data_IF_819123049602
#
_entry.id   IF_819123049602
#
_cell.length_a   1.000
_cell.length_b   1.000
_cell.length_c   1.000
_cell.angle_alpha   90.00
_cell.angle_beta   90.00
_cell.angle_gamma   90.00
#
_symmetry.space_group_name_H-M   'P 1'
#
loop_
_entity.id
_entity.type
_entity.pdbx_description
1 polymer ?
#
# COMPACT_ATOMS: atom_id res chain seq x y z
N UNK A 1 -11.71 -2.12 11.71
CA UNK A 1 -11.57 -2.25 10.49
C UNK A 1 -13.12 -2.34 9.97
N UNK A 2 -14.11 -1.77 8.71
CA UNK A 2 -15.23 -2.21 8.44
C UNK A 2 -15.47 -2.81 7.27
N UNK A 3 -14.65 -3.15 6.41
CA UNK A 3 -14.31 -4.27 5.53
C UNK A 3 -13.44 -5.38 6.00
N UNK A 4 -13.90 -6.75 5.93
CA UNK A 4 -12.66 -7.71 5.36
C UNK A 4 -12.69 -8.50 4.43
N UNK A 5 -11.69 -9.54 4.24
CA UNK A 5 -11.83 -10.36 3.29
C UNK A 5 -13.08 -11.89 3.55
N UNK A 6 -13.84 -11.78 2.66
CA UNK A 6 -14.70 -13.53 2.74
C UNK A 6 -13.70 -14.52 3.18
N UNK A 7 -14.62 -15.29 4.42
CA UNK A 7 -13.78 -16.27 4.63
C UNK A 7 -13.20 -17.48 3.52
N UNK A 8 -14.03 -17.62 2.90
CA UNK A 8 -13.27 -18.30 1.64
C UNK A 8 -13.08 -17.82 0.05
N UNK A 9 -13.62 -16.51 0.24
CA UNK A 9 -13.64 -16.24 -1.60
C UNK A 9 -12.63 -14.84 -1.66
N UNK A 10 -11.92 -14.31 -2.61
CA UNK A 10 -11.43 -13.06 -2.47
C UNK A 10 -12.20 -12.07 -2.71
N UNK A 11 -13.12 -11.68 -2.16
CA UNK A 11 -14.18 -10.74 -2.30
C UNK A 11 -14.05 -9.92 -0.71
N UNK A 12 -14.21 -8.38 -0.51
CA UNK A 12 -14.28 -7.60 0.15
C UNK A 12 -15.79 -8.15 0.82
N UNK A 13 -16.15 -8.72 2.32
CA UNK A 13 -17.00 -8.39 2.69
C UNK A 13 -17.51 -7.13 3.54
N UNK A 14 -18.56 -6.08 4.12
CA UNK A 14 -18.63 -5.55 5.11
C UNK A 14 -19.05 -6.16 6.21
N UNK A 15 -19.16 -5.65 7.08
CA UNK A 15 -19.73 -6.04 8.56
C UNK A 15 -20.99 -6.54 8.28
N UNK A 16 -22.16 -5.43 8.08
CA UNK A 16 -23.69 -6.02 7.54
C UNK A 16 -23.38 -7.20 6.47
N UNK A 17 -22.92 -7.71 5.90
CA UNK A 17 -22.62 -8.73 4.97
C UNK A 17 -22.15 -9.65 5.62
N UNK A 18 -21.34 -9.53 6.41
CA UNK A 18 -21.01 -10.63 7.42
C UNK A 18 -21.81 -11.44 8.51
N UNK A 19 -22.98 -10.39 8.89
CA UNK A 19 -23.76 -10.68 9.83
C UNK A 19 -25.01 -11.29 9.24
N UNK A 20 -25.40 -10.86 7.44
CA UNK A 20 -26.54 -12.05 6.83
C UNK A 20 -25.41 -13.31 6.61
N UNK A 21 -24.34 -13.39 6.14
CA UNK A 21 -23.83 -14.29 5.97
C UNK A 21 -23.56 -15.38 7.25
N UNK A 22 -23.71 -15.67 8.37
CA UNK A 22 -23.61 -15.66 10.20
C UNK A 22 -24.97 -16.65 9.92
N UNK A 23 -25.88 -15.50 9.82
CA UNK A 23 -27.42 -15.77 10.01
C UNK A 23 -27.57 -17.02 9.08
N UNK A 24 -27.25 -17.11 7.55
CA UNK A 24 -27.99 -17.76 6.67
C UNK A 24 -26.50 -19.12 6.67
N UNK A 25 -26.59 -18.90 7.53
CA UNK A 25 -25.34 -20.38 7.77
C UNK A 25 -26.04 -20.93 9.59
N UNK A 26 -27.14 -20.13 9.64
CA UNK A 26 -27.59 -20.70 11.29
C UNK A 26 -26.74 -20.29 12.88
N UNK A 27 -25.68 -19.53 12.43
CA UNK A 27 -25.03 -18.90 13.57
C UNK A 27 -25.60 -18.36 14.54
N UNK A 28 -25.70 -18.90 15.81
CA UNK A 28 -26.28 -18.15 17.09
C UNK A 28 -25.36 -16.94 17.47
N UNK A 29 -24.58 -16.62 17.12
CA UNK A 29 -23.79 -15.28 17.25
C UNK A 29 -22.24 -15.40 16.19
N UNK A 30 -22.16 -14.31 15.20
CA UNK A 30 -21.47 -13.43 13.80
C UNK A 30 -20.39 -14.54 13.85
N UNK A 31 -19.62 -14.28 15.21
CA UNK A 31 -18.09 -15.18 15.97
C UNK A 31 -18.18 -16.66 15.55
N UNK A 32 -19.48 -17.41 15.27
CA UNK A 32 -19.49 -18.72 15.61
C UNK A 32 -19.72 -19.16 13.99
N UNK A 33 -19.96 -18.28 12.77
CA UNK A 33 -19.74 -18.95 11.29
C UNK A 33 -17.91 -18.44 11.44
N UNK A 34 -17.62 -19.40 9.88
CA UNK A 34 -16.26 -18.63 9.47
C UNK A 34 -15.78 -17.97 9.49
N UNK A 35 -14.70 -17.37 10.30
CA UNK A 35 -14.27 -16.15 10.21
C UNK A 35 -13.84 -15.50 8.97
N UNK A 36 -14.13 -13.90 8.96
CA UNK A 36 -13.25 -13.53 7.72
C UNK A 36 -11.99 -13.13 7.99
N UNK A 37 -11.23 -12.73 6.64
CA UNK A 37 -9.85 -12.59 6.50
C UNK A 37 -9.48 -10.90 6.94
N UNK A 38 -8.19 -10.49 7.48
CA UNK A 38 -7.50 -9.52 6.84
C UNK A 38 -7.15 -9.50 5.38
N UNK A 39 -7.98 -8.17 4.97
CA UNK A 39 -7.24 -7.92 3.26
C UNK A 39 -5.66 -7.92 3.44
N UNK A 40 -5.12 -7.48 4.58
CA UNK A 40 -3.41 -7.10 4.19
C UNK A 40 -2.94 -8.63 4.89
N UNK A 41 -3.32 -8.92 5.96
CA UNK A 41 -2.42 -10.35 6.04
C UNK A 41 -3.52 -11.70 6.19
N UNK A 42 -4.24 -11.50 5.55
CA UNK A 42 -5.28 -12.83 5.28
C UNK A 42 -5.42 -13.57 6.57
N UNK A 43 -4.80 -13.31 7.51
CA UNK A 43 -5.08 -13.86 8.77
C UNK A 43 -6.89 -13.58 9.56
N UNK A 44 -7.31 -14.82 10.06
CA UNK A 44 -8.44 -14.32 10.96
C UNK A 44 -8.76 -13.22 11.49
N UNK A 45 -9.63 -12.82 11.46
CA UNK A 45 -10.38 -11.81 12.05
C UNK A 45 -11.84 -12.16 13.09
N UNK A 46 -11.97 -11.30 13.90
CA UNK A 46 -13.13 -11.41 14.74
C UNK A 46 -14.29 -10.42 14.51
N UNK A 47 -15.33 -10.63 14.16
CA UNK A 47 -16.41 -9.35 14.22
C UNK A 47 -16.73 -9.06 15.57
N UNK A 48 -16.68 -7.31 15.92
CA UNK A 48 -16.79 -7.41 17.20
C UNK A 48 -18.19 -5.84 16.77
N UNK A 49 -19.21 -5.99 17.80
CA UNK A 49 -20.77 -4.80 17.40
C UNK A 49 -20.20 -3.85 17.60
N UNK A 50 -21.09 -2.39 17.31
CA UNK A 50 -20.53 -1.48 17.61
C UNK A 50 -21.41 -0.61 18.20
N UNK A 51 -21.71 0.50 18.50
CA UNK A 51 -22.72 1.23 19.57
C UNK A 51 -23.93 1.05 18.54
N UNK A 52 -24.20 0.77 17.23
CA UNK A 52 -25.46 0.45 16.47
C UNK A 52 -25.33 -1.04 16.02
N UNK A 53 -26.29 -1.18 15.18
CA UNK A 53 -26.66 -2.46 14.62
C UNK A 53 -25.53 -2.63 13.08
N UNK A 54 -25.19 -1.27 12.71
CA UNK A 54 -24.37 -0.81 11.28
C UNK A 54 -22.97 -0.59 11.81
N UNK A 55 -22.17 -0.11 12.51
CA UNK A 55 -21.25 0.66 12.78
C UNK A 55 -20.57 -0.97 13.29
N UNK A 56 -20.69 -1.79 13.63
CA UNK A 56 -19.49 -3.28 13.70
C UNK A 56 -17.94 -3.01 13.29
N UNK A 57 -16.81 -3.34 13.35
CA UNK A 57 -15.81 -3.76 12.97
C UNK A 57 -14.91 -5.41 12.76
N UNK A 58 -14.37 -4.98 12.31
CA UNK A 58 -13.38 -6.71 12.96
C UNK A 58 -12.26 -6.35 12.76
N UNK A 59 -11.63 -7.19 13.66
CA UNK A 59 -10.04 -6.89 14.47
C UNK A 59 -9.68 -8.12 14.43
N UNK A 60 -8.66 -8.03 15.01
CA UNK A 60 -7.53 -9.33 15.43
C UNK A 60 -7.49 -9.34 16.75
N UNK A 61 -7.40 -10.95 17.39
CA UNK A 61 -7.66 -11.03 18.66
C UNK A 61 -6.39 -10.90 19.14
N UNK A 62 -5.24 -11.57 18.40
CA UNK A 62 -3.82 -11.53 18.62
C UNK A 62 -3.18 -10.52 18.59
N UNK A 63 -2.06 -10.88 19.00
CA UNK A 63 -0.46 -9.77 19.53
C UNK A 63 0.45 -9.76 18.14
N UNK A 64 0.28 -10.67 17.40
CA UNK A 64 1.28 -10.83 15.94
C UNK A 64 1.05 -9.56 14.81
N UNK A 65 2.35 -9.10 14.58
CA UNK A 65 2.06 -7.46 13.64
C UNK A 65 1.29 -7.82 12.35
N UNK A 66 1.03 -7.13 12.44
CA UNK A 66 0.05 -6.95 11.40
C UNK A 66 0.14 -4.96 10.74
N UNK A 67 0.07 -4.83 9.46
CA UNK A 67 0.11 -3.43 9.20
C UNK A 67 -0.94 -2.48 9.87
N UNK A 68 -2.14 -3.04 9.64
CA UNK A 68 -3.66 -2.61 9.85
C UNK A 68 -3.41 -2.03 11.37
N UNK A 69 -2.27 -2.93 12.41
CA UNK A 69 -2.61 -2.54 13.81
C UNK A 69 -1.45 -1.58 13.96
N UNK A 70 -0.79 -1.15 13.43
CA UNK A 70 1.17 -0.12 13.43
C UNK A 70 0.79 0.74 12.19
N UNK A 71 0.16 1.68 11.88
CA UNK A 71 0.37 2.73 11.35
C UNK A 71 1.30 3.60 11.10
N UNK A 72 1.86 3.45 12.20
CA UNK A 72 3.61 4.41 12.43
C UNK A 72 4.81 3.32 11.88
N UNK A 73 4.46 2.01 11.61
CA UNK A 73 5.34 1.04 11.19
C UNK A 73 5.73 0.93 10.00
N UNK A 74 6.81 1.62 9.66
CA UNK A 74 7.48 1.47 8.57
C UNK A 74 8.20 -0.04 8.02
N UNK A 75 7.94 -0.83 7.94
CA UNK A 75 7.96 -2.07 7.65
C UNK A 75 9.58 -2.47 6.87
N UNK A 76 9.42 -1.88 5.87
CA UNK A 76 10.36 -1.83 4.61
C UNK A 76 11.35 -0.43 4.39
N UNK A 77 11.49 -0.03 5.72
CA UNK A 77 12.63 0.90 5.54
C UNK A 77 13.95 0.61 6.15
N UNK A 78 13.98 -0.35 6.61
CA UNK A 78 14.91 -0.79 7.55
C UNK A 78 15.90 -2.28 6.52
N UNK A 79 15.35 -2.93 5.58
CA UNK A 79 15.81 -3.37 4.67
C UNK A 79 16.95 -3.00 3.21
N UNK A 80 18.19 -3.56 3.10
CA UNK A 80 18.91 -3.01 2.52
C UNK A 80 19.41 -4.07 1.60
N UNK A 81 19.29 -3.92 0.29
CA UNK A 81 19.37 -5.23 -0.61
C UNK A 81 20.97 -6.03 -0.28
N UNK A 82 21.08 -6.63 -0.46
CA UNK A 82 21.78 -7.90 0.15
C UNK A 82 22.62 -8.27 -1.27
N UNK A 83 22.48 -8.36 -2.44
CA UNK A 83 23.05 -8.42 -4.10
C UNK A 83 23.18 -7.11 -4.95
N UNK A 84 23.62 -6.41 -4.75
CA UNK A 84 23.54 -5.42 -5.94
C UNK A 84 24.52 -5.52 -7.36
N UNK A 85 23.48 -5.48 -8.85
CA UNK A 85 23.99 -5.56 -9.83
C UNK A 85 24.10 -4.46 -10.45
N UNK A 86 24.93 -3.55 -10.26
CA UNK A 86 25.67 -1.83 -10.72
C UNK A 86 25.14 -2.28 -12.12
N UNK A 87 25.00 -3.01 -12.92
CA UNK A 87 24.20 -2.72 -14.27
C UNK A 87 22.63 -2.79 -14.11
N UNK A 88 21.70 -3.25 -13.27
CA UNK A 88 20.35 -3.36 -13.04
C UNK A 88 20.33 -2.11 -12.31
N UNK A 89 20.95 -1.50 -11.53
CA UNK A 89 20.73 -0.26 -10.68
C UNK A 89 20.77 0.84 -11.84
N UNK A 90 22.09 0.47 -12.90
CA UNK A 90 21.64 1.68 -13.75
C UNK A 90 20.73 1.64 -14.76
N UNK A 91 19.91 0.80 -15.32
CA UNK A 91 18.80 0.42 -15.93
C UNK A 91 17.91 1.26 -14.83
N UNK A 92 17.64 0.36 -13.91
CA UNK A 92 16.14 1.05 -13.38
C UNK A 92 16.31 2.47 -12.83
N UNK A 93 17.47 3.12 -13.11
CA UNK A 93 17.72 4.40 -12.59
C UNK A 93 17.13 5.54 -14.04
N UNK A 94 17.71 4.76 -14.86
CA UNK A 94 17.35 5.03 -16.36
C UNK A 94 16.11 5.23 -16.94
N UNK A 95 15.13 4.11 -16.67
CA UNK A 95 14.14 3.92 -16.34
C UNK A 95 13.13 5.11 -15.51
N UNK A 96 13.12 5.21 -14.16
CA UNK A 96 12.96 6.20 -13.67
C UNK A 96 12.89 7.62 -14.05
N UNK A 97 14.14 8.16 -14.46
CA UNK A 97 14.51 8.99 -15.13
C UNK A 97 13.75 9.62 -16.75
N UNK A 98 13.41 8.27 -17.58
CA UNK A 98 12.87 8.83 -18.55
C UNK A 98 11.35 8.44 -18.84
N UNK A 99 11.11 7.58 -17.45
CA UNK A 99 9.54 7.97 -17.11
C UNK A 99 9.20 9.02 -16.46
N UNK A 100 9.87 9.89 -15.80
CA UNK A 100 9.88 10.35 -14.27
C UNK A 100 7.94 10.83 -14.16
N UNK A 101 7.56 11.90 -15.17
CA UNK A 101 6.40 12.41 -15.75
C UNK A 101 4.98 11.54 -15.22
N UNK A 102 5.09 10.22 -15.94
CA UNK A 102 4.33 9.15 -15.81
C UNK A 102 4.17 8.48 -14.26
N UNK A 103 5.38 8.15 -13.98
CA UNK A 103 5.87 7.60 -12.66
C UNK A 103 4.70 8.46 -11.66
N UNK A 104 5.07 10.05 -11.84
CA UNK A 104 4.54 11.01 -10.89
C UNK A 104 2.75 10.78 -11.08
N UNK A 105 2.43 10.96 -12.62
CA UNK A 105 1.27 10.59 -12.75
C UNK A 105 0.59 9.53 -11.96
N UNK A 106 1.12 8.38 -11.93
CA UNK A 106 0.47 7.27 -11.52
C UNK A 106 0.38 7.07 -10.05
N UNK A 107 1.70 7.79 -9.34
CA UNK A 107 1.54 8.07 -8.09
C UNK A 107 0.63 9.09 -7.72
N UNK A 108 0.21 10.11 -8.05
CA UNK A 108 -1.05 11.13 -8.00
C UNK A 108 -2.19 9.70 -8.35
N UNK A 109 -2.56 9.39 -8.97
CA UNK A 109 -3.53 8.40 -9.22
C UNK A 109 -3.93 7.44 -7.89
N UNK A 110 -2.78 6.91 -7.51
CA UNK A 110 -1.92 6.02 -6.23
C UNK A 110 -2.60 6.50 -4.88
N UNK A 111 -2.46 7.23 -4.77
CA UNK A 111 -2.18 9.04 -3.30
C UNK A 111 -3.10 10.32 -3.80
N UNK A 112 -4.35 10.26 -3.71
CA UNK A 112 -4.50 11.28 -3.90
C UNK A 112 -4.19 12.47 -3.17
N UNK A 113 -4.08 13.18 -3.47
CA UNK A 113 -3.94 14.77 -3.09
C UNK A 113 -1.88 14.77 -2.65
N UNK A 114 -1.61 13.79 -3.66
CA UNK A 114 -0.02 13.88 -3.68
C UNK A 114 0.32 15.36 -3.63
N UNK A 115 1.07 15.70 -3.10
CA UNK A 115 1.92 17.54 -3.30
C UNK A 115 3.29 16.98 -4.15
N UNK A 116 3.85 17.68 -4.65
CA UNK A 116 5.40 17.68 -5.44
C UNK A 116 5.91 17.53 -4.56
N UNK A 117 5.99 18.47 -3.23
CA UNK A 117 7.36 18.08 -1.92
C UNK A 117 7.11 16.69 -1.63
N UNK A 118 6.08 16.25 -1.69
CA UNK A 118 6.08 14.41 -1.28
C UNK A 118 7.07 13.50 -1.81
N UNK A 119 6.22 14.28 -3.40
CA UNK A 119 7.47 13.24 -4.53
C UNK A 119 8.71 13.35 -4.67
N UNK A 120 9.33 14.90 -3.75
CA UNK A 120 10.34 14.77 -3.82
C UNK A 120 11.24 14.08 -2.64
N UNK A 121 10.25 13.69 -1.60
CA UNK A 121 10.58 13.16 -0.19
C UNK A 121 10.97 11.32 -0.59
N UNK A 122 9.32 10.96 -1.77
CA UNK A 122 10.22 9.89 -2.11
C UNK A 122 10.99 9.93 -3.01
N UNK A 123 11.91 10.36 -3.60
CA UNK A 123 13.23 10.45 -4.13
C UNK A 123 14.07 10.24 -3.40
N UNK A 124 13.94 11.13 -2.63
CA UNK A 124 15.45 11.43 -1.64
C UNK A 124 15.56 9.93 -0.85
N UNK A 125 14.21 9.10 -0.71
CA UNK A 125 14.07 7.94 0.15
C UNK A 125 14.59 6.50 -0.46
N UNK A 126 13.93 6.86 -2.15
CA UNK A 126 14.52 5.48 -3.48
C UNK A 126 15.71 5.74 -2.87
N UNK A 127 16.29 6.81 -3.07
CA UNK A 127 18.14 7.23 -3.27
C UNK A 127 18.79 6.50 -2.09
N UNK A 128 18.09 7.17 -0.90
CA UNK A 128 19.07 6.48 0.33
C UNK A 128 19.27 5.29 0.50
N UNK A 129 17.66 4.59 0.25
CA UNK A 129 17.86 2.97 0.24
C UNK A 129 17.90 2.69 -1.01
N UNK A 130 19.12 3.18 -1.86
CA UNK A 130 19.39 1.90 -3.11
C UNK A 130 18.28 1.36 -3.52
N UNK A 131 16.93 1.71 -3.50
CA UNK A 131 15.90 0.75 -4.52
C UNK A 131 16.26 0.66 -5.76
N UNK A 132 17.16 0.91 -6.31
CA UNK A 132 16.95 0.52 -8.05
C UNK A 132 17.95 -0.81 -7.87
N UNK A 133 18.74 -1.26 -6.40
CA UNK A 133 19.49 -2.31 -6.17
C UNK A 133 18.90 -3.34 -5.95
N UNK A 134 17.12 -3.41 -5.49
CA UNK A 134 16.56 -4.60 -4.89
C UNK A 134 16.52 -5.92 -6.00
N UNK A 135 16.75 -6.82 -5.58
CA UNK A 135 17.19 -7.92 -6.34
C UNK A 135 15.82 -8.41 -6.92
N UNK A 136 15.47 -8.51 -8.20
CA UNK A 136 14.53 -9.05 -9.29
C UNK A 136 13.27 -7.90 -9.35
N UNK A 137 13.34 -6.69 -8.88
CA UNK A 137 12.81 -5.08 -9.36
C UNK A 137 12.86 -5.18 -10.77
N UNK A 138 11.53 -4.64 -11.32
CA UNK A 138 11.38 -4.66 -12.74
C UNK A 138 11.10 -3.25 -12.47
N UNK A 139 11.86 -2.50 -13.59
CA UNK A 139 11.77 -1.23 -13.84
C UNK A 139 10.30 -0.26 -13.82
N UNK A 140 9.31 -1.57 -14.96
CA UNK A 140 7.91 -0.64 -14.16
C UNK A 140 7.10 -0.98 -12.97
N UNK A 141 7.79 -1.42 -11.99
CA UNK A 141 7.05 -1.64 -10.60
C UNK A 141 7.50 -0.45 -9.78
N UNK A 142 8.37 1.23 -10.17
CA UNK A 142 8.99 1.60 -9.51
C UNK A 142 7.64 2.29 -8.75
N UNK A 143 6.90 2.70 -9.61
CA UNK A 143 5.04 3.37 -8.78
C UNK A 143 5.38 3.14 -7.55
N UNK A 144 5.05 1.61 -7.68
CA UNK A 144 4.18 0.93 -6.94
C UNK A 144 4.82 0.48 -5.13
N UNK A 145 6.67 0.85 -5.25
CA UNK A 145 7.17 0.61 -4.39
C UNK A 145 7.43 1.99 -3.96
N UNK A 146 7.73 3.31 -4.48
CA UNK A 146 7.59 4.45 -4.16
C UNK A 146 6.43 5.02 -3.35
N UNK A 147 5.73 4.59 -3.54
CA UNK A 147 4.67 4.58 -2.32
C UNK A 147 4.26 4.32 -0.98
N UNK A 148 5.27 3.25 -0.95
CA UNK A 148 5.77 2.37 -0.09
C UNK A 148 6.35 3.14 1.27
N UNK A 149 7.74 3.85 0.51
CA UNK A 149 8.91 4.96 1.08
C UNK A 149 8.16 6.04 2.01
N UNK A 150 7.09 6.69 1.64
CA UNK A 150 6.65 6.95 2.89
C UNK A 150 5.19 7.27 3.48
N UNK A 151 4.76 7.70 4.56
CA UNK A 151 3.58 7.84 5.02
C UNK A 151 2.98 8.75 4.59
N UNK A 152 2.08 9.10 3.91
CA UNK A 152 0.80 10.06 3.28
C UNK A 152 0.00 10.94 4.49
N UNK A 153 0.91 11.82 4.63
CA UNK A 153 -0.20 12.70 5.92
C UNK A 153 -1.05 13.86 5.10
N UNK A 154 -2.06 14.11 6.48
CA UNK A 154 -3.04 15.20 5.85
C UNK A 154 -2.13 16.42 5.73
N UNK A 155 -1.56 16.77 6.46
CA UNK A 155 -0.79 18.11 6.34
C UNK A 155 0.43 18.31 5.61
N UNK A 156 0.75 17.31 5.10
CA UNK A 156 1.75 17.09 3.63
C UNK A 156 1.02 17.11 2.54
N UNK A 157 -0.21 17.33 2.67
CA UNK A 157 -1.19 16.99 1.44
C UNK A 157 -0.87 18.23 0.61
N UNK A 158 -1.21 18.12 -1.04
CA UNK A 158 -1.22 19.48 -1.65
C UNK A 158 -2.59 20.17 -1.19
N UNK A 159 -2.37 21.36 -1.09
CA UNK A 159 -3.00 22.46 -0.53
C UNK A 159 -3.86 21.71 0.95
N UNK A 160 -2.90 20.92 1.35
CA UNK A 160 -3.78 20.46 3.04
C UNK A 160 -5.18 19.86 3.18
N UNK A 161 -5.81 19.30 1.39
CA UNK A 161 -6.75 18.78 1.20
C UNK A 161 -7.26 17.36 1.69
N UNK A 162 -6.33 16.87 1.84
CA UNK A 162 -6.16 15.19 2.29
C UNK A 162 -6.44 15.14 3.49
N UNK A 163 -8.02 14.66 3.97
CA UNK A 163 -8.54 14.64 5.29
C UNK A 163 -7.84 13.05 5.89
N UNK A 164 -7.39 11.85 5.92
CA UNK A 164 -6.71 10.96 5.62
C UNK A 164 -5.57 10.65 5.40
N UNK A 165 -4.82 10.13 6.61
CA UNK A 165 -3.70 9.41 6.49
C UNK A 165 -3.10 8.34 5.53
N UNK A 166 -2.48 8.19 4.55
CA UNK A 166 -2.75 6.44 3.81
C UNK A 166 -1.18 6.32 4.13
N UNK A 167 -0.98 4.66 4.61
CA UNK A 167 -0.08 4.08 4.56
C UNK A 167 -0.12 2.55 3.51
N UNK A 168 0.74 2.46 3.00
CA UNK A 168 0.65 1.45 1.63
C UNK A 168 1.61 0.10 2.08
N UNK A 169 0.83 -1.11 2.21
CA UNK A 169 1.90 -1.88 2.46
C UNK A 169 1.27 -3.35 1.10
N UNK A 170 2.12 -4.54 0.89
CA UNK A 170 2.07 -5.37 0.15
C UNK A 170 1.68 -6.17 1.17
N UNK A 171 1.05 -7.63 0.89
CA UNK A 171 0.49 -8.64 1.54
C UNK A 171 1.27 -9.04 2.62
N UNK A 172 0.97 -9.70 3.55
CA UNK A 172 2.05 -9.95 5.15
C UNK A 172 2.62 -11.34 4.58
N UNK A 173 2.89 -11.72 3.60
CA UNK A 173 3.94 -13.07 3.38
C UNK A 173 5.76 -12.20 3.15
N UNK A 174 5.14 -10.53 3.25
CA UNK A 174 6.85 -10.27 2.66
C UNK A 174 6.98 -9.55 3.76
N UNK A 175 8.08 -9.99 4.19
CA UNK A 175 9.34 -9.31 5.64
C UNK A 175 10.56 -8.60 4.91
N UNK A 176 10.62 -8.88 3.44
CA UNK A 176 11.61 -7.70 2.88
C UNK A 176 11.29 -7.53 1.44
N UNK A 177 12.00 -6.69 1.06
CA UNK A 177 12.14 -6.20 -0.39
C UNK A 177 12.74 -7.32 -1.33
N UNK A 178 13.29 -8.39 -0.97
CA UNK A 178 13.90 -9.49 -1.57
C UNK A 178 12.63 -10.40 -1.80
N UNK A 179 12.08 -10.68 -0.87
CA UNK A 179 10.44 -11.42 -0.85
C UNK A 179 9.45 -11.05 -1.78
N UNK A 180 9.69 -9.98 -1.55
CA UNK A 180 8.39 -9.29 -2.80
C UNK A 180 9.00 -9.54 -4.35
N UNK A 181 10.40 -9.78 -5.05
CA UNK A 181 11.05 -9.60 -5.81
C UNK A 181 11.10 -11.12 -6.59
N UNK A 182 11.76 -11.61 -5.47
CA UNK A 182 12.07 -12.89 -5.52
C UNK A 182 11.26 -13.89 -6.33
N UNK A 183 10.78 -14.33 -4.97
CA UNK A 183 9.50 -14.79 -5.30
C UNK A 183 8.18 -14.34 -6.13
N UNK A 184 8.64 -14.48 -7.63
CA UNK A 184 7.21 -14.16 -8.21
C UNK A 184 6.22 -15.25 -8.14
N UNK A 185 6.21 -16.06 -7.63
CA UNK A 185 5.48 -17.11 -7.19
C UNK A 185 4.19 -16.24 -6.29
N UNK A 186 4.20 -15.39 -5.52
CA UNK A 186 3.60 -14.98 -5.15
C UNK A 186 2.70 -13.59 -5.75
N UNK A 187 1.46 -13.95 -6.29
CA UNK A 187 0.52 -12.22 -6.51
C UNK A 187 0.49 -11.36 -5.33
N UNK A 188 1.61 -10.81 -4.87
CA UNK A 188 1.32 -9.99 -4.04
C UNK A 188 1.02 -8.64 -3.99
N UNK A 189 -0.38 -8.63 -3.23
CA UNK A 189 -1.50 -7.48 -3.91
C UNK A 189 -0.92 -6.16 -3.09
N UNK A 190 -0.87 -5.08 -3.50
CA UNK A 190 -0.43 -3.99 -2.85
C UNK A 190 -1.94 -3.04 -2.17
N UNK A 191 -1.84 -2.60 -1.28
CA UNK A 191 -3.04 -2.19 -0.01
C UNK A 191 -2.89 -0.51 -0.07
N UNK A 192 -3.61 0.02 -0.16
CA UNK A 192 -3.65 1.68 0.60
C UNK A 192 -4.39 1.17 1.82
N UNK A 193 -4.15 1.49 3.08
CA UNK A 193 -4.73 1.33 4.33
C UNK A 193 -5.03 3.39 4.43
N UNK A 194 -6.04 3.80 4.64
CA UNK A 194 -6.55 4.72 5.23
C UNK A 194 -6.84 4.72 6.74
N UNK A 195 -6.13 5.86 6.92
CA UNK A 195 -6.26 6.25 8.84
C UNK A 195 -7.17 7.62 9.08
N UNK A 196 -7.76 7.48 10.25
CA UNK A 196 -7.95 9.08 11.22
C UNK A 196 -7.59 8.52 12.52
N UNK A 197 -6.92 9.55 13.06
CA UNK A 197 -6.83 9.39 14.17
C UNK A 197 -6.35 7.62 14.60
N UNK A 198 -5.56 7.33 14.33
CA UNK A 198 -4.69 5.77 14.53
C UNK A 198 -6.02 4.75 13.97
N UNK A 199 -6.84 5.15 13.92
CA UNK A 199 -7.95 4.08 13.85
C UNK A 199 -8.09 4.19 11.81
N UNK A 200 -7.98 2.74 11.01
CA UNK A 200 -8.32 2.19 10.17
C UNK A 200 -9.99 2.84 9.79
N UNK A 201 -9.51 3.55 8.59
CA UNK A 201 -11.04 3.48 7.89
C UNK A 201 -11.25 2.81 6.55
N UNK A 202 -10.19 2.36 5.71
CA UNK A 202 -10.78 2.18 4.46
C UNK A 202 -9.29 1.46 3.92
N UNK A 203 -9.56 0.29 3.26
CA UNK A 203 -8.62 -0.80 2.75
C UNK A 203 -8.60 -0.57 1.29
N UNK A 204 -7.67 -0.06 0.37
CA UNK A 204 -8.18 -0.48 -0.98
C UNK A 204 -7.19 -1.19 -1.70
N UNK A 205 -7.43 -2.54 -2.68
CA UNK A 205 -6.69 -2.42 -3.28
C UNK A 205 -5.86 -1.85 -4.50
N UNK A 206 -4.59 -1.82 -4.40
CA UNK A 206 -4.51 -1.27 -5.78
C UNK A 206 -3.60 -2.27 -6.86
N UNK A 207 -4.26 -1.66 -7.94
CA UNK A 207 -4.02 -2.20 -9.40
C UNK A 207 -2.30 -1.62 -9.75
N UNK A 208 -1.53 -2.96 -10.16
CA UNK A 208 -0.33 -2.58 -10.26
C UNK A 208 0.25 -2.99 -11.65
N UNK A 209 -0.51 -2.93 -12.82
CA UNK A 209 -0.68 -3.26 -13.63
C UNK A 209 0.41 -1.94 -14.61
N UNK A 210 1.43 -2.42 -15.77
CA UNK A 210 2.17 -1.26 -16.73
C UNK A 210 1.22 -0.32 -17.13
N UNK A 211 -0.05 -0.32 -17.50
CA UNK A 211 -0.83 0.61 -17.99
C UNK A 211 -0.42 1.92 -18.25
N UNK A 212 -0.18 2.43 -16.90
CA UNK A 212 0.39 3.90 -16.58
C UNK A 212 1.45 4.71 -17.36
N UNK A 213 2.05 3.64 -17.76
CA UNK A 213 2.95 3.66 -19.45
C UNK A 213 2.36 4.10 -20.65
N UNK A 214 1.10 3.92 -20.77
CA UNK A 214 0.51 5.04 -22.21
C UNK A 214 -0.63 5.48 -21.52
N UNK A 215 -0.95 5.83 -20.52
CA UNK A 215 -1.05 7.08 -19.90
C UNK A 215 -0.95 8.63 -20.44
N UNK A 216 -1.75 9.52 -20.60
CA UNK A 216 -0.70 11.10 -20.61
C UNK A 216 0.23 11.64 -19.01
N UNK A 217 1.04 11.68 -19.33
CA UNK A 217 1.78 12.09 -18.40
C UNK A 217 1.31 13.25 -17.54
N UNK A 218 1.92 13.56 -16.47
CA UNK A 218 1.69 15.26 -15.46
C UNK A 218 2.56 15.82 -16.12
N UNK A 219 2.04 16.73 -16.30
CA UNK A 219 3.10 18.16 -16.61
C UNK A 219 4.02 18.30 -15.30
N UNK A 220 5.39 18.50 -15.96
CA UNK A 220 6.20 19.08 -14.74
C UNK A 220 6.47 20.27 -15.54
N UNK A 221 6.88 21.17 -14.86
CA UNK A 221 7.38 22.64 -14.68
C UNK A 221 9.37 22.14 -15.34
N UNK A 222 9.90 22.53 -16.09
CA UNK A 222 11.67 22.48 -16.25
C UNK A 222 11.74 22.27 -14.58
N UNK A 223 11.76 23.83 -14.45
CA UNK A 223 12.54 23.55 -12.62
C UNK A 223 12.06 22.45 -11.68
N UNK A 224 10.94 21.92 -11.98
CA UNK A 224 10.63 20.33 -10.97
C UNK A 224 11.29 19.33 -11.74
N UNK A 225 10.97 19.38 -12.94
CA UNK A 225 12.39 18.29 -13.49
C UNK A 225 13.66 18.47 -12.87
N UNK A 226 13.91 19.30 -13.06
CA UNK A 226 15.83 19.63 -12.69
C UNK A 226 15.87 18.96 -11.17
N UNK A 227 14.74 19.58 -10.55
CA UNK A 227 14.51 19.19 -8.95
C UNK A 227 14.67 17.33 -9.07
N UNK A 228 14.16 17.27 -9.63
CA UNK A 228 14.18 15.31 -9.20
C UNK A 228 15.34 14.66 -9.67
N UNK A 229 15.56 15.34 -10.95
CA UNK A 229 17.31 15.32 -11.38
C UNK A 229 18.17 15.29 -10.43
N UNK A 230 18.25 15.99 -9.75
CA UNK A 230 18.88 16.48 -8.79
C UNK A 230 19.34 15.55 -7.38
N UNK A 231 18.17 15.05 -7.28
CA UNK A 231 17.70 14.09 -5.95
C UNK A 231 17.61 12.60 -6.49
N UNK A 232 17.60 12.04 -7.90
CA UNK A 232 17.82 11.07 -8.32
C UNK A 232 19.37 10.63 -7.96
#
# INVERSE_FOLDING_TARGET
MFDALHPTKREMMSYGDYLKFALDLNCARPNDAPAVRCPVCRRAMKARAGQTKADGHFYHDDSIFCPTKDPASRPYLKLTPTCQDAAVIQENRKFGMANLELIYARLKSIAPYLDFKEFIEILKEAKRLNIYGYANLIATDLPYVYVTLINFLPSASYQKIRKLKFCFFYEEKIHSFEELWIKKGFSSDLFRISYRNGATQKVTKIDTTTGYLSEPPATMTDKQKKWCYDVL
#
